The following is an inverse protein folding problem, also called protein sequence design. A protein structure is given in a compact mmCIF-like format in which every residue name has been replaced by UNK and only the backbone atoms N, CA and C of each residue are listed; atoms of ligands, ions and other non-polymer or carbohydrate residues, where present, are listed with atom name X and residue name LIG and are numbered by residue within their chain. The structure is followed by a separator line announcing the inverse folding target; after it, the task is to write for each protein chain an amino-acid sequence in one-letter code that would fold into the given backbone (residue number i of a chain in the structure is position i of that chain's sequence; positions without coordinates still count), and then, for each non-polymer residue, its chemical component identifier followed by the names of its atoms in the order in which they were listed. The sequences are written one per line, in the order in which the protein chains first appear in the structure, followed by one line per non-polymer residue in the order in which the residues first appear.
data_IF_778821369422
#
_entry.id   IF_778821369422
#
_cell.length_a   1.000
_cell.length_b   1.000
_cell.length_c   1.000
_cell.angle_alpha   90.00
_cell.angle_beta   90.00
_cell.angle_gamma   90.00
#
_symmetry.space_group_name_H-M   'P 1'
#
loop_
_entity.id
_entity.type
_entity.pdbx_description
1 polymer ?
#
# COMPACT_ATOMS: atom_id res chain seq x y z
N UNK A 1 -1.47 8.33 -8.67
CA UNK A 1 -2.48 9.29 -7.66
C UNK A 1 -2.11 8.65 -6.15
N UNK A 2 -1.78 9.45 -5.33
CA UNK A 2 -1.41 9.09 -4.18
C UNK A 2 -2.72 8.88 -3.52
N UNK A 3 -2.45 8.24 -2.89
CA UNK A 3 -3.97 7.54 -1.54
C UNK A 3 -3.43 8.16 -0.20
N UNK A 4 -2.22 8.35 0.08
CA UNK A 4 -2.13 9.11 1.14
C UNK A 4 -0.96 10.52 1.31
N UNK A 5 -1.56 11.50 1.56
CA UNK A 5 -0.79 13.26 0.96
C UNK A 5 -1.01 13.65 2.45
N UNK A 6 0.02 14.76 2.45
CA UNK A 6 -0.02 15.70 3.30
C UNK A 6 -0.30 16.72 2.92
N UNK A 7 -1.52 17.63 2.53
CA UNK A 7 -2.26 18.81 2.63
C UNK A 7 -2.44 19.98 3.38
N UNK A 8 -2.17 20.96 3.21
CA UNK A 8 -3.02 21.83 3.94
C UNK A 8 -2.72 21.51 5.31
N UNK A 9 -1.71 21.13 6.19
CA UNK A 9 -1.30 21.16 7.37
C UNK A 9 -2.41 19.50 8.03
N UNK A 10 -2.62 19.03 7.23
CA UNK A 10 -3.22 17.39 7.83
C UNK A 10 -2.81 16.66 6.48
N UNK A 11 -3.42 15.43 6.90
CA UNK A 11 -3.22 14.21 6.60
C UNK A 11 -4.61 13.93 5.20
N UNK A 12 -4.32 13.39 4.49
CA UNK A 12 -5.59 13.48 3.32
C UNK A 12 -5.21 12.02 2.45
N UNK A 13 -6.38 11.33 2.56
CA UNK A 13 -6.90 9.69 1.90
C UNK A 13 -7.30 9.75 1.44
N UNK A 14 -7.55 8.46 0.47
CA UNK A 14 -8.71 8.62 -0.71
C UNK A 14 -9.31 7.48 0.35
N UNK A 15 -11.01 7.51 0.30
CA UNK A 15 -11.54 6.87 1.42
C UNK A 15 -12.15 5.39 0.38
N UNK A 16 -11.30 4.20 0.57
CA UNK A 16 -10.92 3.27 -0.16
C UNK A 16 -13.11 2.38 -0.03
N UNK A 17 -13.62 2.91 0.58
CA UNK A 17 -14.53 2.02 1.14
C UNK A 17 -15.92 2.28 0.47
N UNK A 18 -15.57 3.84 -0.16
CA UNK A 18 -16.50 4.40 -1.18
C UNK A 18 -16.15 3.75 -2.85
N UNK A 19 -14.88 3.59 -2.98
CA UNK A 19 -15.07 3.24 -4.13
C UNK A 19 -15.50 1.46 -4.79
N UNK A 20 -15.66 1.36 -5.91
CA UNK A 20 -15.77 2.18 -7.01
C UNK A 20 -16.75 3.01 -7.19
N UNK A 21 -17.92 3.51 -6.47
CA UNK A 21 -19.25 4.11 -6.76
C UNK A 21 -18.86 5.93 -6.71
N UNK A 22 -17.49 5.96 -5.55
CA UNK A 22 -16.77 7.64 -5.63
C UNK A 22 -15.56 7.51 -5.23
N UNK A 23 -15.08 8.73 -5.97
CA UNK A 23 -13.85 8.93 -5.58
C UNK A 23 -14.24 9.96 -4.21
N UNK A 24 -13.75 9.66 -3.03
CA UNK A 24 -13.95 10.41 -1.99
C UNK A 24 -12.49 10.96 -1.27
N UNK A 25 -12.28 12.00 -1.23
CA UNK A 25 -10.89 12.71 0.12
C UNK A 25 -11.71 12.91 1.19
N UNK A 26 -10.51 12.02 2.22
CA UNK A 26 -10.68 11.96 3.51
C UNK A 26 -9.93 12.86 4.32
N UNK A 27 -10.09 14.18 5.09
CA UNK A 27 -9.17 14.46 5.70
C UNK A 27 -9.27 14.20 7.08
N UNK A 28 -8.14 14.32 7.67
CA UNK A 28 -7.32 13.34 9.22
C UNK A 28 -6.52 14.50 9.63
N UNK A 29 -7.11 14.92 11.06
CA UNK A 29 -6.66 16.11 11.68
C UNK A 29 -6.13 15.84 13.01
N UNK A 30 -6.83 14.55 13.41
CA UNK A 30 -5.73 13.93 13.97
C UNK A 30 -5.58 12.69 14.82
N UNK A 31 -5.32 11.85 15.66
CA UNK A 31 -4.50 10.74 15.85
C UNK A 31 -5.82 9.77 15.67
N UNK A 32 -7.26 10.33 16.15
CA UNK A 32 -8.20 9.21 16.05
C UNK A 32 -9.03 9.08 14.89
N UNK A 33 -8.56 9.98 13.96
CA UNK A 33 -9.09 10.67 12.82
C UNK A 33 -8.45 9.03 11.71
N UNK A 34 -6.83 9.21 11.83
CA UNK A 34 -6.38 8.19 11.21
C UNK A 34 -6.07 7.09 11.82
N UNK A 35 -6.70 6.65 13.00
CA UNK A 35 -6.76 5.37 13.69
C UNK A 35 -8.23 4.86 12.99
N UNK A 36 -9.32 5.83 13.34
CA UNK A 36 -10.30 4.96 12.67
C UNK A 36 -9.95 5.07 11.07
N UNK A 37 -9.35 5.60 10.25
CA UNK A 37 -9.36 5.42 8.83
C UNK A 37 -8.72 4.06 8.74
N UNK A 38 -7.96 3.42 9.65
CA UNK A 38 -7.08 2.20 9.59
C UNK A 38 -8.04 1.19 9.48
N UNK A 39 -8.76 1.27 11.24
CA UNK A 39 -9.56 0.08 11.69
C UNK A 39 -10.51 0.27 10.92
N UNK A 40 -11.67 0.96 10.77
CA UNK A 40 -12.60 1.45 9.63
C UNK A 40 -12.39 0.74 8.22
N UNK A 41 -10.51 0.23 7.68
CA UNK A 41 -10.21 0.48 6.43
C UNK A 41 -10.39 1.27 4.91
N UNK A 42 -10.77 2.99 5.50
CA UNK A 42 -11.07 3.81 4.72
C UNK A 42 -9.68 3.86 3.47
N UNK A 43 -8.62 4.06 4.57
CA UNK A 43 -6.79 3.54 4.13
C UNK A 43 -6.66 1.80 4.45
N UNK A 44 -5.87 1.08 3.76
CA UNK A 44 -5.59 -0.18 3.60
C UNK A 44 -3.87 -0.76 2.82
N UNK A 45 -3.57 -1.33 2.99
CA UNK A 45 -2.03 -2.27 2.41
C UNK A 45 -0.86 -1.81 3.14
N UNK A 46 -0.22 -2.50 3.37
CA UNK A 46 0.61 -2.22 4.71
C UNK A 46 1.79 -0.90 4.18
N UNK A 47 2.51 -0.13 3.17
CA UNK A 47 2.39 0.22 3.00
C UNK A 47 2.09 1.69 2.99
N UNK A 48 0.63 1.88 2.82
CA UNK A 48 -0.21 3.13 2.57
C UNK A 48 -0.48 3.23 4.41
N UNK A 49 -0.66 2.23 5.07
CA UNK A 49 -1.09 2.01 6.53
C UNK A 49 0.08 2.78 7.31
N UNK A 50 1.87 2.69 7.07
CA UNK A 50 2.42 2.49 7.41
C UNK A 50 2.77 4.06 7.45
N UNK A 51 2.72 4.63 6.07
CA UNK A 51 2.58 6.48 5.90
C UNK A 51 1.13 7.10 6.52
N UNK A 52 0.33 6.35 6.43
CA UNK A 52 -1.03 7.46 7.36
C UNK A 52 -0.38 6.91 8.78
N UNK A 53 0.09 6.17 9.25
CA UNK A 53 0.88 5.93 10.98
C UNK A 53 1.89 6.91 11.09
N UNK A 54 2.53 6.91 10.16
CA UNK A 54 3.55 8.24 10.53
C UNK A 54 3.32 9.53 10.66
N UNK A 55 2.21 10.00 9.33
CA UNK A 55 1.45 11.34 9.51
C UNK A 55 0.54 11.10 10.39
N UNK A 56 0.04 10.46 11.18
CA UNK A 56 -0.87 10.43 12.79
C UNK A 56 0.58 10.40 13.91
N UNK A 57 1.27 10.64 13.83
CA UNK A 57 2.44 10.72 14.47
C UNK A 57 2.65 11.85 14.68
N UNK A 58 2.84 12.48 12.95
CA UNK A 58 3.23 14.17 12.81
C UNK A 58 1.90 14.79 13.04
N UNK A 59 0.55 14.35 13.20
CA UNK A 59 0.21 15.14 13.77
C UNK A 59 -0.84 15.22 15.15
N UNK A 60 -0.35 14.13 16.27
CA UNK A 60 -0.21 14.15 17.18
C UNK A 60 0.99 14.96 17.77
N UNK A 61 2.23 15.46 16.72
CA UNK A 61 3.15 16.54 17.48
C UNK A 61 2.93 17.83 17.53
N UNK A 62 1.80 17.88 16.29
CA UNK A 62 1.49 19.29 15.50
C UNK A 62 0.25 19.91 16.84
N UNK A 63 -0.39 18.87 17.20
CA UNK A 63 -1.53 18.89 17.73
C UNK A 63 -1.16 19.11 19.32
N UNK A 64 0.30 19.06 19.92
CA UNK A 64 0.54 18.80 20.83
C UNK A 64 0.43 20.52 21.71
N UNK A 65 -0.46 20.48 22.88
CA UNK A 65 -0.44 22.06 23.45
C UNK A 65 0.61 21.85 24.57
N UNK A 66 1.90 23.00 23.86
CA UNK A 66 3.03 23.14 24.38
C UNK A 66 2.68 24.01 25.66
N UNK A 67 2.86 24.25 26.92
CA UNK A 67 2.95 25.13 27.88
C UNK A 67 4.44 25.79 27.99
N UNK A 68 4.44 26.91 28.60
CA UNK A 68 5.77 27.25 28.46
C UNK A 68 6.90 26.65 29.83
N UNK A 69 6.32 25.55 30.21
CA UNK A 69 7.27 24.26 30.75
C UNK A 69 6.90 22.80 30.28
N UNK A 70 6.44 23.17 28.97
CA UNK A 70 6.35 21.54 27.87
C UNK A 70 8.22 21.54 27.93
N UNK A 71 8.43 20.13 27.51
CA UNK A 71 9.52 19.63 27.36
C UNK A 71 9.84 18.75 26.21
N UNK A 72 10.41 18.22 25.56
CA UNK A 72 10.72 17.76 24.13
C UNK A 72 10.63 15.81 24.73
N UNK A 73 10.68 15.66 26.21
CA UNK A 73 9.96 14.46 26.79
C UNK A 73 8.40 14.76 26.33
N UNK A 74 7.60 15.55 27.21
CA UNK A 74 6.40 15.45 26.94
C UNK A 74 5.95 15.51 25.80
N UNK A 75 6.87 16.25 24.54
CA UNK A 75 5.94 15.92 23.34
C UNK A 75 6.35 14.46 22.58
N UNK A 76 7.47 13.68 23.38
CA UNK A 76 8.01 12.30 22.60
C UNK A 76 6.75 11.55 23.31
N UNK A 77 6.55 11.42 24.57
CA UNK A 77 5.52 10.56 25.20
C UNK A 77 4.34 11.01 25.01
N UNK A 78 3.71 12.15 24.45
CA UNK A 78 2.70 12.04 23.53
C UNK A 78 2.61 11.45 22.08
N UNK A 79 3.97 11.63 21.29
CA UNK A 79 4.20 10.92 19.92
C UNK A 79 4.46 9.38 20.52
N UNK A 80 4.67 8.66 21.12
CA UNK A 80 4.60 7.41 21.89
C UNK A 80 3.39 6.99 22.23
N UNK A 81 2.43 7.42 22.86
CA UNK A 81 1.03 7.63 23.02
C UNK A 81 0.47 7.53 21.77
N UNK A 82 0.53 8.22 21.07
CA UNK A 82 -0.35 7.96 19.66
C UNK A 82 0.43 6.62 18.66
N UNK A 83 1.69 6.71 18.85
CA UNK A 83 2.43 5.02 18.37
C UNK A 83 1.38 3.79 18.90
N UNK A 84 1.34 3.89 20.15
CA UNK A 84 0.90 2.89 20.73
C UNK A 84 -0.77 2.86 20.43
N UNK A 85 -1.72 4.08 20.32
CA UNK A 85 -3.13 3.73 20.00
C UNK A 85 -3.25 3.31 18.54
N UNK A 86 -2.44 3.95 17.42
CA UNK A 86 -2.68 3.45 16.18
C UNK A 86 -1.92 1.98 15.87
N UNK A 87 -0.86 1.73 16.68
CA UNK A 87 -0.36 0.01 16.29
C UNK A 87 -1.85 -0.77 17.03
N UNK A 88 -2.68 -0.74 18.24
CA UNK A 88 -3.65 -1.13 18.75
C UNK A 88 -4.58 -1.04 17.64
N UNK A 89 -5.12 -0.47 16.37
CA UNK A 89 -5.97 -0.47 15.60
C UNK A 89 -5.50 -1.39 14.29
N UNK A 90 -3.77 -1.24 13.63
CA UNK A 90 -3.49 -2.44 13.39
C UNK A 90 -2.20 -2.19 13.45
N UNK A 91 -1.11 -3.24 13.99
CA UNK A 91 0.12 -3.01 13.52
C UNK A 91 1.04 -2.47 12.79
N UNK A 92 1.58 -1.32 12.90
CA UNK A 92 2.32 -0.52 11.92
C UNK A 92 3.79 -1.12 11.89
N UNK A 93 4.62 -1.08 10.73
CA UNK A 93 5.94 -1.03 11.22
C UNK A 93 6.49 0.38 11.15
N UNK A 94 6.21 1.08 11.49
CA UNK A 94 6.87 2.57 11.88
C UNK A 94 7.41 2.64 12.66
N UNK A 95 8.97 3.00 12.44
CA UNK A 95 9.56 3.39 13.12
C UNK A 95 10.65 4.80 13.02
N UNK A 96 10.01 6.12 13.58
CA UNK A 96 10.48 7.14 13.07
C UNK A 96 12.26 7.30 14.02
N UNK A 97 12.90 7.75 13.75
CA UNK A 97 13.89 7.83 14.84
C UNK A 97 13.93 9.81 15.07
N UNK A 98 13.77 9.97 16.03
CA UNK A 98 13.60 11.97 16.12
C UNK A 98 14.38 12.25 17.28
N UNK A 99 15.14 13.61 17.31
CA UNK A 99 15.71 14.38 18.12
C UNK A 99 17.15 14.59 17.68
N UNK A 100 18.26 15.50 18.25
CA UNK A 100 19.39 15.75 18.91
C UNK A 100 19.43 16.35 20.04
N UNK A 101 20.53 16.08 21.13
CA UNK A 101 20.51 16.83 22.36
C UNK A 101 19.49 17.89 22.59
N UNK A 102 19.81 18.88 21.62
CA UNK A 102 20.05 20.14 21.48
C UNK A 102 18.13 20.92 20.85
N UNK A 103 16.99 19.93 20.34
CA UNK A 103 15.96 20.33 20.34
C UNK A 103 15.15 20.85 20.82
N UNK A 104 14.56 21.96 20.36
CA UNK A 104 12.89 22.25 21.03
C UNK A 104 11.77 21.40 20.86
N UNK A 105 10.74 21.97 21.46
CA UNK A 105 9.62 21.49 21.13
C UNK A 105 9.21 21.57 19.41
N UNK A 106 9.42 22.61 19.15
CA UNK A 106 9.52 23.18 17.52
C UNK A 106 9.85 22.44 16.44
N UNK A 107 11.08 22.30 16.63
CA UNK A 107 11.89 21.37 15.88
C UNK A 107 11.47 20.26 15.91
N UNK A 108 11.47 19.49 17.17
CA UNK A 108 11.14 18.14 17.50
C UNK A 108 9.33 17.32 16.53
N UNK A 109 8.46 18.37 16.54
CA UNK A 109 7.06 18.78 15.72
C UNK A 109 7.58 18.47 14.50
N UNK A 110 8.48 19.69 13.78
CA UNK A 110 8.44 19.58 12.25
C UNK A 110 9.37 18.60 11.88
N UNK A 111 10.69 18.24 12.73
CA UNK A 111 11.02 16.91 12.18
C UNK A 111 10.23 15.47 12.00
N UNK A 112 9.20 15.52 13.07
CA UNK A 112 8.16 14.01 12.99
C UNK A 112 7.04 14.18 11.64
N UNK A 113 7.02 15.23 10.82
CA UNK A 113 6.34 15.43 9.93
C UNK A 113 7.19 15.66 8.81
N UNK A 114 8.77 16.02 8.61
CA UNK A 114 9.97 15.88 7.53
C UNK A 114 9.78 14.50 7.60
N UNK A 115 10.02 13.44 8.61
CA UNK A 115 10.30 12.05 8.86
C UNK A 115 9.28 11.25 8.07
N UNK A 116 7.75 11.73 8.31
CA UNK A 116 6.52 10.81 7.80
C UNK A 116 6.55 11.39 6.27
N UNK A 117 6.79 12.77 5.96
CA UNK A 117 7.00 12.66 4.32
C UNK A 117 8.24 12.21 3.84
N UNK A 118 9.20 12.10 4.32
CA UNK A 118 10.45 11.19 3.08
C UNK A 118 10.34 9.64 3.75
N UNK A 119 9.23 8.69 4.33
CA UNK A 119 8.80 8.03 4.65
C UNK A 119 8.25 7.72 3.09
N UNK A 120 6.89 8.66 3.39
CA UNK A 120 6.08 8.66 1.92
C UNK A 120 7.18 8.61 0.54
N UNK A 121 8.08 9.32 0.54
CA UNK A 121 8.35 9.02 -0.66
C UNK A 121 9.71 8.42 -1.19
N UNK A 122 10.09 7.85 -0.16
CA UNK A 122 11.04 6.35 0.08
C UNK A 122 10.25 5.64 -0.33
N UNK A 123 8.47 5.25 0.48
CA UNK A 123 7.59 4.07 -0.55
C UNK A 123 7.44 4.12 -2.46
N UNK A 124 6.95 5.53 -2.26
CA UNK A 124 6.30 6.20 -3.98
C UNK A 124 8.15 5.54 -4.74
N UNK A 125 9.61 5.84 -4.31
CA UNK A 125 10.95 5.59 -4.87
C UNK A 125 10.74 3.83 -4.69
N UNK A 126 10.82 3.26 -4.03
CA UNK A 126 11.30 1.98 -3.73
C UNK A 126 9.81 1.05 -4.78
N UNK A 127 8.39 1.72 -4.96
CA UNK A 127 7.18 1.37 -5.57
C UNK A 127 8.04 1.49 -7.58
N UNK A 128 8.64 2.70 -7.55
CA UNK A 128 8.65 3.01 -8.97
C UNK A 128 9.62 1.96 -9.63
N UNK A 129 10.89 2.19 -8.78
CA UNK A 129 12.14 0.68 -9.07
C UNK A 129 11.89 -0.23 -9.32
N UNK A 130 10.79 -1.11 -8.18
CA UNK A 130 10.16 -2.50 -8.04
C UNK A 130 9.55 -2.64 -9.42
N UNK A 131 8.72 -1.69 -9.73
CA UNK A 131 7.80 -1.81 -10.75
C UNK A 131 8.77 -1.76 -12.61
N UNK A 132 10.05 -1.08 -12.33
CA UNK A 132 10.65 -1.43 -13.49
C UNK A 132 11.69 -2.50 -13.42
N UNK A 133 11.72 -3.11 -12.45
CA UNK A 133 12.74 -4.49 -12.52
C UNK A 133 11.48 -5.26 -12.63
N UNK A 134 10.59 -5.59 -12.12
CA UNK A 134 9.15 -6.20 -12.45
C UNK A 134 8.98 -6.43 -13.86
N UNK A 135 8.62 -5.19 -14.69
CA UNK A 135 8.57 -5.52 -15.93
C UNK A 135 9.63 -6.48 -16.85
N UNK A 136 10.82 -6.61 -16.74
CA UNK A 136 11.44 -6.70 -17.21
C UNK A 136 11.42 -8.55 -17.22
N UNK A 137 10.64 -9.01 -16.47
CA UNK A 137 10.55 -10.14 -16.45
C UNK A 137 9.11 -10.70 -16.77
N UNK A 138 8.15 -9.33 -17.59
CA UNK A 138 7.03 -9.67 -18.44
C UNK A 138 7.46 -9.57 -19.95
N UNK A 139 6.70 -10.45 -20.28
CA UNK A 139 6.76 -10.80 -21.98
C UNK A 139 6.42 -9.51 -22.36
N UNK A 140 5.88 -8.72 -23.76
CA UNK A 140 5.48 -8.20 -24.62
C UNK A 140 4.27 -8.75 -25.00
N UNK A 141 2.85 -8.61 -25.09
CA UNK A 141 1.80 -9.46 -25.54
C UNK A 141 0.99 -10.38 -23.94
N UNK A 142 1.78 -10.47 -23.01
CA UNK A 142 1.54 -11.25 -21.79
C UNK A 142 -0.25 -11.08 -21.35
N UNK A 143 -0.33 -11.83 -20.95
CA UNK A 143 -1.92 -12.06 -20.24
C UNK A 143 -1.51 -12.77 -18.31
N UNK A 144 -1.65 -11.12 -17.84
CA UNK A 144 -1.12 -11.33 -16.40
C UNK A 144 -2.36 -11.73 -15.64
N UNK A 145 -1.87 -12.27 -14.73
CA UNK A 145 -3.54 -12.52 -13.41
C UNK A 145 -2.95 -12.06 -12.48
N UNK A 146 -4.05 -10.98 -11.82
CA UNK A 146 -3.58 -10.30 -10.58
C UNK A 146 -4.40 -10.32 -9.45
N UNK A 147 -3.91 -10.73 -8.07
CA UNK A 147 -5.29 -11.38 -7.08
C UNK A 147 -4.72 -9.81 -5.77
N UNK A 148 -6.18 -9.85 -5.30
CA UNK A 148 -6.15 -8.38 -4.16
C UNK A 148 -6.03 -6.93 -4.72
N UNK A 149 -5.33 -6.08 -4.18
CA UNK A 149 -5.25 -5.12 -4.74
C UNK A 149 -3.80 -4.66 -3.92
N UNK A 150 -3.07 -3.92 -5.10
CA UNK A 150 -1.55 -4.36 -4.76
C UNK A 150 -0.36 -2.61 -5.98
N UNK A 151 -2.09 -1.58 -5.99
CA UNK A 151 -1.78 -0.59 -6.65
C UNK A 151 -1.31 0.68 -5.86
N UNK A 152 -1.61 2.02 -6.34
CA UNK A 152 -1.41 3.31 -5.80
C UNK A 152 -2.24 3.41 -4.16
N UNK A 153 -3.41 2.30 -4.35
CA UNK A 153 -4.50 2.50 -3.19
C UNK A 153 -4.03 1.51 -2.35
N UNK A 154 -2.99 0.60 -2.65
CA UNK A 154 -2.34 -0.27 -1.63
C UNK A 154 -0.94 0.50 -0.68
N UNK A 155 -0.15 1.74 -1.67
CA UNK A 155 0.90 1.68 -1.20
C UNK A 155 0.42 3.64 -1.18
N UNK A 156 1.33 4.12 -0.57
CA UNK A 156 1.52 5.74 -1.12
C UNK A 156 1.41 6.15 -2.81
N UNK A 157 1.54 5.69 -3.60
CA UNK A 157 1.48 5.75 -5.40
C UNK A 157 2.35 4.73 -6.15
N UNK A 158 1.70 4.78 -7.20
CA UNK A 158 2.17 3.67 -8.02
C UNK A 158 1.83 2.23 -7.76
N UNK A 159 1.77 1.58 -6.80
CA UNK A 159 1.56 0.44 -5.91
C UNK A 159 2.87 -0.73 -6.47
N UNK A 160 2.90 -2.12 -6.08
CA UNK A 160 3.50 -2.98 -6.66
C UNK A 160 3.35 -3.64 -7.66
N UNK A 161 2.64 -5.02 -7.46
CA UNK A 161 2.43 -5.83 -8.70
C UNK A 161 1.02 -5.07 -9.84
N UNK A 162 0.35 -3.41 -9.24
CA UNK A 162 -0.51 -2.90 -10.49
C UNK A 162 0.96 -2.31 -10.47
N UNK A 163 1.98 -1.59 -9.91
CA UNK A 163 2.68 -0.48 -10.73
C UNK A 163 3.64 -1.17 -11.42
N UNK A 164 3.97 -2.64 -11.37
CA UNK A 164 4.53 -3.83 -12.46
C UNK A 164 3.62 -3.28 -13.95
N UNK A 165 2.60 -3.57 -13.55
CA UNK A 165 1.40 -3.78 -14.61
C UNK A 165 1.56 -2.21 -15.38
N UNK A 166 1.29 -0.89 -14.42
CA UNK A 166 1.38 0.19 -15.33
C UNK A 166 2.93 0.27 -15.77
N UNK A 167 4.11 0.09 -15.45
CA UNK A 167 5.53 -0.03 -16.15
C UNK A 167 5.10 -0.69 -17.06
N UNK A 168 4.71 -2.21 -17.49
CA UNK A 168 4.65 -2.63 -18.55
C UNK A 168 3.51 -2.12 -19.92
N UNK A 169 2.29 -1.42 -19.24
CA UNK A 169 1.69 -0.69 -20.37
C UNK A 169 1.85 0.73 -20.65
N UNK A 170 2.62 1.71 -19.69
CA UNK A 170 3.56 2.73 -20.17
C UNK A 170 4.72 2.24 -21.18
N UNK A 171 5.41 1.22 -20.90
CA UNK A 171 6.12 0.64 -21.99
C UNK A 171 5.68 0.06 -23.57
N UNK A 172 4.44 -0.06 -23.56
CA UNK A 172 3.58 -0.20 -24.74
C UNK A 172 4.16 -1.67 -25.20
N UNK A 173 3.75 -2.06 -24.18
CA UNK A 173 4.02 -4.15 -24.08
C UNK A 173 2.67 -4.65 -24.67
N UNK A 174 1.80 -3.68 -24.51
CA UNK A 174 0.24 -4.21 -24.70
C UNK A 174 -0.27 -5.89 -23.74
N UNK A 175 0.04 -5.37 -22.93
CA UNK A 175 -0.29 -6.55 -22.02
C UNK A 175 -2.01 -6.59 -21.86
N UNK A 176 -2.53 -7.72 -21.51
CA UNK A 176 -4.16 -7.72 -20.89
C UNK A 176 -4.20 -8.11 -19.36
N UNK A 177 -5.11 -8.14 -18.79
CA UNK A 177 -4.89 -8.35 -16.70
C UNK A 177 -6.70 -9.34 -17.04
N UNK A 178 -5.93 -10.33 -16.06
CA UNK A 178 -7.23 -11.22 -15.39
C UNK A 178 -6.96 -10.47 -14.25
N UNK A 179 -7.95 -9.71 -13.43
CA UNK A 179 -7.93 -9.51 -12.44
C UNK A 179 -9.12 -10.51 -11.44
N UNK A 180 -8.87 -11.18 -10.23
CA UNK A 180 -9.67 -11.77 -9.44
C UNK A 180 -10.52 -10.94 -8.42
N UNK A 181 -11.46 -11.10 -8.42
CA UNK A 181 -12.63 -10.71 -7.49
C UNK A 181 -11.97 -10.55 -6.16
N UNK A 182 -10.75 -11.19 -5.83
CA UNK A 182 -11.05 -11.20 -4.34
C UNK A 182 -11.53 -11.31 -3.04
N UNK A 183 -12.41 -12.51 -2.87
CA UNK A 183 -13.53 -12.81 -2.07
C UNK A 183 -12.97 -12.65 -0.74
N UNK A 184 -14.16 -11.88 0.84
CA UNK A 184 -14.83 -11.58 0.48
C UNK A 184 -15.25 -10.25 0.72
N UNK A 185 -14.01 -9.70 0.42
CA UNK A 185 -13.66 -8.09 0.54
C UNK A 185 -13.61 -7.54 -1.22
N UNK A 186 -13.87 -8.02 -1.96
CA UNK A 186 -13.36 -7.87 -3.53
C UNK A 186 -12.69 -6.62 -3.87
N UNK A 187 -11.56 -6.86 -2.94
CA UNK A 187 -10.42 -6.13 -3.14
C UNK A 187 -9.75 -6.48 -4.55
N UNK A 188 -10.44 -6.99 -5.47
CA UNK A 188 -9.75 -6.33 -7.23
C UNK A 188 -10.79 -6.47 -7.76
N UNK A 189 -11.75 -6.63 -7.12
CA UNK A 189 -13.29 -6.01 -8.13
C UNK A 189 -13.77 -4.70 -8.26
N UNK A 190 -13.42 -4.39 -6.59
CA UNK A 190 -13.60 -2.99 -6.41
C UNK A 190 -12.59 -1.63 -6.50
N UNK A 191 -11.52 -2.18 -6.04
CA UNK A 191 -9.88 -1.26 -6.29
C UNK A 191 -9.08 -1.35 -7.48
N UNK A 192 -8.80 -2.78 -7.84
CA UNK A 192 -7.84 -2.96 -9.08
C UNK A 192 -8.33 -2.95 -10.07
N UNK A 193 -9.44 -3.25 -9.78
CA UNK A 193 -10.35 -3.11 -11.78
C UNK A 193 -10.16 -1.66 -11.75
N UNK A 194 -11.01 -1.05 -10.65
CA UNK A 194 -11.38 0.66 -10.27
C UNK A 194 -9.85 1.77 -11.23
N UNK A 195 -8.66 1.08 -10.36
CA UNK A 195 -7.09 1.24 -10.86
C UNK A 195 -6.72 1.39 -11.93
N UNK A 196 -6.85 -0.06 -12.95
CA UNK A 196 -6.60 -0.67 -14.15
C UNK A 196 -8.10 0.53 -14.84
N UNK A 197 -9.27 0.37 -14.70
CA UNK A 197 -9.82 1.02 -15.17
C UNK A 197 -9.33 2.62 -15.68
N UNK A 198 -9.22 3.38 -15.19
CA UNK A 198 -8.55 4.72 -15.01
C UNK A 198 -7.76 4.93 -15.73
N UNK A 199 -6.51 4.39 -15.44
CA UNK A 199 -5.13 4.27 -15.94
C UNK A 199 -5.38 3.56 -17.65
N UNK A 200 -6.18 3.05 -18.03
CA UNK A 200 -6.82 2.93 -19.49
C UNK A 200 -5.79 0.93 -19.74
N UNK A 201 -5.63 0.32 -18.75
CA UNK A 201 -4.91 -0.62 -19.05
C UNK A 201 -5.85 -1.84 -19.24
N UNK A 202 -5.62 -2.61 -20.17
CA UNK A 202 -6.90 -3.84 -20.74
C UNK A 202 -6.73 -4.86 -19.85
N UNK A 203 -8.16 -4.98 -19.07
CA UNK A 203 -8.35 -5.96 -18.52
C UNK A 203 -9.54 -6.52 -18.05
N UNK A 204 -9.80 -7.88 -17.37
CA UNK A 204 -11.08 -8.00 -17.21
C UNK A 204 -11.42 -8.61 -16.04
N UNK A 205 -12.43 -8.59 -14.97
CA UNK A 205 -12.70 -8.90 -13.91
C UNK A 205 -13.25 -10.60 -13.75
N UNK A 206 -12.76 -11.42 -13.28
CA UNK A 206 -13.02 -12.74 -13.06
C UNK A 206 -13.44 -13.39 -11.67
N UNK A 207 -14.31 -14.27 -11.09
CA UNK A 207 -14.36 -14.94 -10.34
C UNK A 207 -12.88 -15.13 -9.45
N UNK A 208 -12.51 -15.68 -7.66
CA UNK A 208 -11.60 -16.55 -7.73
C UNK A 208 -11.16 -17.96 -8.26
N UNK A 209 -12.26 -18.07 -8.50
CA UNK A 209 -12.23 -19.48 -8.92
C UNK A 209 -12.18 -20.07 -10.67
N UNK A 210 -12.47 -19.16 -11.58
CA UNK A 210 -12.27 -19.10 -12.90
C UNK A 210 -10.38 -19.21 -13.32
N UNK A 211 -9.60 -18.85 -12.15
CA UNK A 211 -8.25 -18.43 -12.36
C UNK A 211 -7.60 -19.94 -12.96
N UNK A 212 -7.96 -21.16 -12.26
CA UNK A 212 -7.19 -22.16 -12.85
C UNK A 212 -8.35 -22.93 -14.49
N UNK A 213 -8.87 -22.75 -14.43
CA UNK A 213 -9.77 -22.95 -16.07
C UNK A 213 -8.52 -21.75 -16.82
N UNK A 214 -8.63 -20.49 -16.39
CA UNK A 214 -8.31 -19.67 -17.74
C UNK A 214 -6.14 -20.21 -17.72
N UNK A 215 -5.72 -20.70 -16.27
CA UNK A 215 -4.23 -21.41 -16.60
C UNK A 215 -4.16 -22.71 -17.49
N UNK A 216 -5.42 -23.39 -16.92
CA UNK A 216 -5.41 -24.53 -18.16
C UNK A 216 -5.96 -24.48 -19.47
N UNK A 217 -6.49 -23.31 -19.94
CA UNK A 217 -6.70 -23.06 -21.31
C UNK A 217 -5.71 -21.82 -21.98
N UNK A 218 -4.46 -21.89 -21.12
CA UNK A 218 -3.30 -21.06 -21.75
C UNK A 218 -3.33 -19.64 -21.82
N UNK A 219 -4.25 -19.44 -20.99
CA UNK A 219 -4.69 -17.70 -21.22
C UNK A 219 -3.97 -16.56 -19.87
N UNK A 220 -2.99 -17.48 -19.17
CA UNK A 220 -2.46 -16.27 -18.23
C UNK A 220 -1.14 -17.12 -18.74
N UNK A 221 -0.09 -16.38 -18.75
CA UNK A 221 1.12 -16.21 -19.08
C UNK A 221 2.47 -15.91 -18.09
N UNK A 222 1.56 -14.59 -16.76
CA UNK A 222 2.21 -15.01 -15.65
C UNK A 222 1.02 -14.72 -14.47
N UNK A 223 1.48 -14.44 -13.09
CA UNK A 223 0.55 -13.97 -12.04
C UNK A 223 2.14 -13.14 -11.30
N UNK A 224 1.04 -12.24 -10.58
CA UNK A 224 1.96 -11.08 -10.65
C UNK A 224 0.90 -11.11 -9.45
N UNK A 225 1.23 -11.11 -7.81
CA UNK A 225 1.17 -10.76 -6.25
C UNK A 225 1.55 -9.40 -5.43
N UNK A 226 1.35 -9.13 -4.31
CA UNK A 226 1.51 -8.41 -3.90
C UNK A 226 2.21 -9.16 -2.70
N UNK A 227 2.28 -8.97 -1.33
CA UNK A 227 2.96 -9.69 -0.11
C UNK A 227 2.29 -9.00 1.34
N UNK A 228 1.83 -9.33 1.98
CA UNK A 228 1.40 -8.71 3.27
C UNK A 228 2.86 -9.26 4.34
N UNK A 229 3.60 -9.63 4.51
CA UNK A 229 5.13 -10.45 4.68
C UNK A 229 5.75 -11.40 4.35
N UNK A 230 6.94 -11.22 4.00
CA UNK A 230 7.90 -12.28 3.39
C UNK A 230 8.60 -12.76 4.68
N UNK A 231 9.08 -13.99 5.27
CA UNK A 231 10.18 -14.51 5.58
C UNK A 231 11.05 -14.89 5.86
N UNK A 232 12.48 -14.94 6.20
CA UNK A 232 13.98 -14.91 5.64
C UNK A 232 13.83 -16.07 4.64
N UNK A 233 13.23 -17.05 4.98
CA UNK A 233 13.11 -18.64 3.92
C UNK A 233 12.27 -18.19 2.56
N UNK A 234 11.80 -17.12 2.36
CA UNK A 234 10.84 -17.02 1.18
C UNK A 234 9.41 -17.25 1.34
N UNK A 235 8.90 -17.87 2.43
CA UNK A 235 7.45 -17.61 2.59
C UNK A 235 6.51 -16.80 2.45
N UNK A 236 5.62 -16.65 1.81
CA UNK A 236 4.83 -15.24 1.43
C UNK A 236 3.46 -15.15 2.24
N UNK A 237 3.59 -14.35 3.27
CA UNK A 237 2.14 -14.49 3.69
C UNK A 237 1.16 -13.17 2.60
N UNK A 238 0.49 -13.52 2.16
CA UNK A 238 -0.67 -12.87 1.45
C UNK A 238 -1.76 -12.95 1.44
N UNK A 239 -3.09 -12.23 0.80
CA UNK A 239 -4.46 -12.16 0.79
C UNK A 239 -4.88 -13.91 0.91
N UNK A 240 -5.68 -14.06 1.32
CA UNK A 240 -6.15 -15.74 0.95
C UNK A 240 -6.73 -15.53 -0.30
N UNK A 241 -6.69 -16.81 -0.89
CA UNK A 241 -6.38 -17.27 -2.33
C UNK A 241 -5.48 -17.47 -3.12
N UNK A 242 -4.06 -16.21 -2.36
CA UNK A 242 -2.95 -16.49 -3.37
C UNK A 242 -2.22 -18.00 -3.09
N UNK A 243 -2.32 -18.61 -2.32
CA UNK A 243 -1.93 -19.97 -1.91
C UNK A 243 -2.30 -21.03 -2.89
N UNK A 244 -3.61 -20.97 -3.33
CA UNK A 244 -4.41 -21.64 -4.49
C UNK A 244 -3.96 -21.09 -5.09
N UNK A 245 -3.66 -20.12 -5.76
CA UNK A 245 -3.80 -19.30 -6.86
C UNK A 245 -2.16 -20.02 -7.34
N UNK A 246 -1.05 -20.30 -6.34
CA UNK A 246 0.15 -20.47 -6.45
C UNK A 246 0.40 -21.73 -7.02
N UNK A 247 -0.46 -22.29 -6.36
CA UNK A 247 -0.36 -23.97 -6.27
C UNK A 247 -0.94 -24.27 -7.85
N UNK A 248 -2.09 -23.98 -8.25
CA UNK A 248 -2.82 -23.91 -9.93
C UNK A 248 -1.33 -23.17 -10.71
N UNK A 249 -1.15 -22.37 -10.03
CA UNK A 249 0.01 -21.60 -11.27
C UNK A 249 1.13 -22.86 -11.80
N UNK A 250 1.71 -23.54 -10.84
CA UNK A 250 2.34 -24.51 -10.94
C UNK A 250 2.38 -25.50 -11.48
N UNK A 251 1.08 -26.19 -11.08
CA UNK A 251 0.61 -27.38 -11.81
C UNK A 251 0.24 -26.85 -13.51
N UNK A 252 -0.12 -25.99 -13.45
CA UNK A 252 0.09 -25.31 -15.20
C UNK A 252 1.14 -24.58 -15.88
N UNK A 253 2.20 -24.22 -15.20
CA UNK A 253 3.67 -24.52 -15.79
C UNK A 253 3.46 -22.60 -15.66
N UNK A 254 2.93 -21.91 -15.08
CA UNK A 254 2.99 -20.51 -15.19
C UNK A 254 3.56 -19.97 -14.18
N UNK A 255 4.72 -19.18 -14.52
CA UNK A 255 5.69 -18.46 -13.62
C UNK A 255 4.96 -17.30 -12.71
N UNK A 256 4.99 -17.36 -11.05
CA UNK A 256 4.28 -16.47 -10.20
C UNK A 256 5.63 -15.81 -9.53
N UNK A 257 5.18 -14.32 -9.25
CA UNK A 257 6.26 -13.41 -9.00
C UNK A 257 5.28 -12.84 -7.41
N UNK A 258 5.72 -12.79 -6.59
CA UNK A 258 5.70 -11.82 -5.68
C UNK A 258 6.33 -10.49 -5.45
N UNK A 259 5.54 -9.24 -5.79
CA UNK A 259 6.32 -7.99 -6.09
C UNK A 259 6.02 -7.16 -5.01
N UNK A 260 7.13 -7.46 -4.09
CA UNK A 260 7.34 -6.79 -3.00
C UNK A 260 8.74 -6.10 -2.60
N UNK A 261 8.68 -4.71 -1.94
CA UNK A 261 9.06 -3.83 -0.93
C UNK A 261 10.27 -4.41 -0.37
N UNK A 262 11.64 -4.13 0.19
CA UNK A 262 12.07 -4.91 1.14
C UNK A 262 11.75 -4.76 2.55
N UNK A 263 10.93 -3.66 2.65
CA UNK A 263 10.19 -3.26 4.10
C UNK A 263 8.95 -4.10 4.46
N UNK A 264 8.64 -5.09 3.39
CA UNK A 264 7.87 -6.12 3.27
C UNK A 264 8.48 -7.41 4.36
N UNK A 265 9.66 -7.44 4.05
CA UNK A 265 11.17 -8.71 4.33
C UNK A 265 10.88 -8.82 5.85
N UNK A 266 10.62 -9.58 6.73
CA UNK A 266 10.95 -10.06 7.92
C UNK A 266 12.00 -11.04 8.74
#
# INVERSE_FOLDING_TARGET
MRSVQWTDGALQLIDQRKLPAALVLMRCETVEDVTRAISEMAVRGAPAIGAAGAFGLALAAQNFRATESSSTEDLLAAILQAKTTIDAARPTAVNLTWGTPDSTVADLAAQTLTLAQALAEEDVAINKRLSQFGAEVVAAGSNILHHCNTGALATVDIGTAIGVIYECHAQGKNVHVWVDETRPRLQGARLSAWELMREGVPMHLIADNAAGYLMLAGKVDVVLFGADRVAANGDVVNKIGTYKLAVVARENAVPVFACVPTSTID
#
